data_IF_178428074705
#
_entry.id   IF_178428074705
#
_cell.length_a   1.000
_cell.length_b   1.000
_cell.length_c   1.000
_cell.angle_alpha   90.00
_cell.angle_beta   90.00
_cell.angle_gamma   90.00
#
_symmetry.space_group_name_H-M   'P 1'
#
loop_
_entity.id
_entity.type
_entity.pdbx_description
1 polymer ?
#
# COMPACT_ATOMS: atom_id res chain seq x y z
N UNK A 1 -1.17 47.96 10.79
CA UNK A 1 -2.62 47.51 10.19
C UNK A 1 -2.61 46.48 8.74
N UNK A 2 -3.76 45.51 8.84
CA UNK A 2 -3.61 44.55 7.79
C UNK A 2 -2.28 43.68 7.67
N UNK A 3 -2.96 42.43 8.43
CA UNK A 3 -2.81 41.18 8.22
C UNK A 3 -3.09 41.07 6.59
N UNK A 4 -2.38 40.47 5.83
CA UNK A 4 -2.97 39.67 4.54
C UNK A 4 -2.37 38.21 4.25
N UNK A 5 -3.28 37.81 5.32
CA UNK A 5 -2.86 35.77 4.99
C UNK A 5 -2.87 35.49 4.11
N UNK A 6 -1.83 35.47 3.36
CA UNK A 6 -1.39 34.14 2.37
C UNK A 6 -1.29 33.19 2.99
N UNK A 7 -2.77 32.23 2.42
CA UNK A 7 -2.44 31.15 2.86
C UNK A 7 -1.76 30.48 1.71
N UNK A 8 -0.74 30.10 2.76
CA UNK A 8 0.46 29.05 1.89
C UNK A 8 0.23 27.57 1.51
N UNK A 9 -0.86 27.57 0.82
CA UNK A 9 -0.57 26.74 0.17
C UNK A 9 0.70 26.19 -0.45
N UNK A 10 1.09 24.77 -0.06
CA UNK A 10 2.15 24.15 -0.48
C UNK A 10 2.25 23.88 -1.77
N UNK A 11 3.45 23.95 -2.36
CA UNK A 11 3.54 23.96 -4.18
C UNK A 11 2.75 22.20 -4.32
N UNK A 12 2.18 22.35 -5.41
CA UNK A 12 1.21 21.11 -5.73
C UNK A 12 2.15 20.08 -5.66
N UNK A 13 3.14 19.88 -6.34
CA UNK A 13 4.33 18.69 -6.11
C UNK A 13 4.87 18.17 -4.88
N UNK A 14 5.24 19.70 -3.77
CA UNK A 14 5.34 18.91 -2.49
C UNK A 14 3.74 18.37 -1.25
N UNK A 15 2.65 18.54 -1.72
CA UNK A 15 1.61 17.93 -0.90
C UNK A 15 1.53 16.91 -1.37
N UNK A 16 1.68 16.47 -3.03
CA UNK A 16 1.65 15.36 -3.22
C UNK A 16 2.46 13.92 -3.15
N UNK A 17 4.07 14.66 -2.97
CA UNK A 17 4.91 14.04 -1.74
C UNK A 17 4.74 13.55 -0.28
N UNK A 18 4.42 14.87 0.38
CA UNK A 18 3.66 14.63 1.14
C UNK A 18 2.66 13.30 1.68
N UNK A 19 1.65 13.19 0.84
CA UNK A 19 0.35 12.68 0.37
C UNK A 19 0.70 11.01 0.37
N UNK A 20 1.51 11.23 -0.43
CA UNK A 20 2.05 9.80 -0.63
C UNK A 20 3.10 9.14 0.63
N UNK A 21 3.84 10.19 1.21
CA UNK A 21 4.95 9.79 2.24
C UNK A 21 3.69 9.27 3.41
N UNK A 22 3.34 9.92 3.60
CA UNK A 22 2.08 9.34 4.96
C UNK A 22 1.26 8.38 4.26
N UNK A 23 0.79 8.60 3.54
CA UNK A 23 -0.01 7.04 2.90
C UNK A 23 1.12 5.79 2.84
N UNK A 24 2.50 6.01 2.39
CA UNK A 24 3.19 4.67 2.47
C UNK A 24 2.97 4.46 4.14
N UNK A 25 3.60 5.37 4.99
CA UNK A 25 3.66 4.62 6.53
C UNK A 25 2.64 4.26 6.84
N UNK A 26 1.45 4.74 6.73
CA UNK A 26 -0.18 4.67 7.50
C UNK A 26 -0.33 3.03 6.79
N UNK A 27 0.43 2.50 5.19
CA UNK A 27 -0.22 1.20 4.60
C UNK A 27 0.60 0.52 5.34
N UNK A 28 1.92 0.71 5.42
CA UNK A 28 2.93 -0.63 5.95
C UNK A 28 2.39 -0.87 7.56
N UNK A 29 2.17 0.01 8.81
CA UNK A 29 1.58 0.24 9.48
C UNK A 29 0.26 -0.83 9.45
N UNK A 30 -0.70 -0.30 9.23
CA UNK A 30 -2.00 -1.14 8.51
C UNK A 30 -1.85 -2.29 8.35
N UNK A 31 -1.18 -2.83 7.07
CA UNK A 31 -0.84 -3.77 6.54
C UNK A 31 -0.28 -5.05 8.04
N UNK A 32 1.10 -4.41 8.10
CA UNK A 32 2.19 -5.62 9.83
C UNK A 32 0.68 -5.51 10.44
N UNK A 33 -0.21 -4.45 11.13
CA UNK A 33 -1.04 -4.99 12.42
C UNK A 33 -2.09 -6.23 11.61
N UNK A 34 -2.81 -6.11 10.29
CA UNK A 34 -3.48 -7.18 10.00
C UNK A 34 -2.71 -8.73 9.95
N UNK A 35 -2.03 -8.43 9.36
CA UNK A 35 -1.06 -9.73 8.74
C UNK A 35 -0.55 -10.92 10.36
N UNK A 36 0.21 -9.56 10.89
CA UNK A 36 0.56 -9.79 12.47
C UNK A 36 -1.00 -11.03 13.33
N UNK A 37 -2.14 -10.22 12.59
CA UNK A 37 -2.63 -10.68 13.59
C UNK A 37 -3.62 -11.66 12.98
N UNK A 38 -3.39 -12.18 11.90
CA UNK A 38 -3.48 -13.27 10.66
C UNK A 38 -4.46 -12.60 10.21
N UNK A 39 -4.91 -12.00 9.82
CA UNK A 39 -6.64 -11.09 9.04
C UNK A 39 -5.68 -11.15 7.71
N UNK A 40 -5.09 -12.00 7.09
CA UNK A 40 -4.37 -11.88 5.90
C UNK A 40 -5.72 -11.60 4.59
N UNK A 41 -6.69 -12.19 4.64
CA UNK A 41 -7.64 -11.10 3.95
C UNK A 41 -8.15 -9.62 4.32
N UNK A 42 -7.96 -9.28 5.25
CA UNK A 42 -8.49 -8.10 5.61
C UNK A 42 -7.50 -6.95 4.84
N UNK A 43 -5.89 -7.71 5.30
CA UNK A 43 -4.49 -7.09 4.60
C UNK A 43 -4.94 -6.48 3.28
N UNK A 44 -5.40 -7.70 2.42
CA UNK A 44 -5.33 -7.81 1.04
C UNK A 44 -6.04 -6.43 0.00
N UNK A 45 -7.70 -6.89 1.09
CA UNK A 45 -8.73 -6.37 0.94
C UNK A 45 -7.97 -4.61 1.42
N UNK A 46 -7.23 -4.45 2.07
CA UNK A 46 -6.62 -3.03 2.65
C UNK A 46 -5.88 -2.14 1.23
N UNK A 47 -5.15 -3.27 0.56
CA UNK A 47 -4.15 -3.02 -0.17
C UNK A 47 -4.40 -3.01 -1.48
N UNK A 48 -5.65 -3.39 -1.83
CA UNK A 48 -6.44 -3.23 -3.07
C UNK A 48 -6.99 -1.99 -2.59
N UNK A 49 -7.61 -1.15 -1.80
CA UNK A 49 -8.30 -0.15 -1.35
C UNK A 49 -7.17 1.12 -1.40
N UNK A 50 -5.83 0.75 -1.30
CA UNK A 50 -4.46 1.35 -1.20
C UNK A 50 -4.38 2.06 -2.73
N UNK A 51 -3.99 0.54 -3.49
CA UNK A 51 -3.83 1.12 -4.74
C UNK A 51 -4.52 1.22 -5.36
N UNK A 52 -6.27 1.37 -5.20
CA UNK A 52 -7.04 1.82 -6.33
C UNK A 52 -7.50 3.28 -6.18
N UNK A 53 -7.24 3.83 -4.31
CA UNK A 53 -6.75 4.99 -4.29
C UNK A 53 -5.80 6.41 -4.60
N UNK A 54 -4.75 5.20 -4.63
CA UNK A 54 -3.26 6.35 -5.47
C UNK A 54 -2.62 5.99 -6.94
N UNK A 55 -3.95 4.82 -7.21
CA UNK A 55 -3.11 4.26 -9.40
C UNK A 55 -3.59 5.92 -10.01
N UNK A 56 -4.39 6.89 -9.48
CA UNK A 56 -5.28 7.80 -10.22
C UNK A 56 -4.21 9.37 -9.86
N UNK A 57 -3.31 9.24 -9.12
CA UNK A 57 -2.67 10.20 -7.89
C UNK A 57 -1.40 10.55 -8.26
N UNK A 58 -1.58 10.46 -9.90
CA UNK A 58 -0.17 10.37 -10.77
C UNK A 58 0.99 12.01 -10.57
N UNK A 59 0.11 12.79 -10.42
CA UNK A 59 0.69 14.53 -10.97
C UNK A 59 0.87 14.83 -11.63
N UNK A 60 1.91 16.05 -11.85
CA UNK A 60 1.92 16.28 -12.98
C UNK A 60 2.94 15.50 -13.76
N UNK A 61 2.84 15.09 -15.85
CA UNK A 61 3.33 14.59 -16.49
C UNK A 61 4.99 14.33 -16.01
N UNK A 62 5.57 15.13 -15.57
CA UNK A 62 7.02 15.20 -15.30
C UNK A 62 7.20 14.27 -14.36
N UNK A 63 6.41 13.94 -13.49
CA UNK A 63 6.61 13.14 -12.45
C UNK A 63 5.99 11.68 -12.41
N UNK A 64 5.43 11.35 -13.83
CA UNK A 64 4.67 10.01 -13.64
C UNK A 64 5.75 9.18 -13.58
N UNK A 65 7.25 8.89 -13.66
CA UNK A 65 7.82 8.09 -13.42
C UNK A 65 7.99 7.63 -12.01
N UNK A 66 8.37 8.84 -10.79
CA UNK A 66 8.16 8.95 -9.77
C UNK A 66 7.29 8.23 -9.30
N UNK A 67 6.23 8.69 -9.79
CA UNK A 67 4.67 7.99 -9.03
C UNK A 67 4.57 6.38 -9.80
N UNK A 68 4.50 5.96 -10.50
CA UNK A 68 5.30 4.41 -11.04
C UNK A 68 5.93 3.46 -10.42
N UNK A 69 7.01 4.06 -10.03
CA UNK A 69 8.45 4.04 -9.29
C UNK A 69 8.00 3.73 -7.63
N UNK A 70 7.21 4.80 -7.01
CA UNK A 70 6.44 4.50 -5.58
C UNK A 70 5.60 3.76 -5.68
N UNK A 71 4.94 3.40 -6.76
CA UNK A 71 3.77 2.71 -6.67
C UNK A 71 4.04 0.85 -6.98
N UNK A 72 5.37 0.76 -7.45
CA UNK A 72 5.77 -0.42 -7.61
C UNK A 72 6.61 -0.70 -6.46
N UNK A 73 7.15 -0.16 -5.23
CA UNK A 73 7.78 -0.10 -4.17
C UNK A 73 6.42 -0.45 -3.33
N UNK A 74 4.86 -0.16 -3.07
CA UNK A 74 4.15 -0.19 -2.59
C UNK A 74 3.62 -1.95 -2.73
N UNK A 75 4.12 -2.44 -3.80
CA UNK A 75 3.54 -3.98 -4.03
C UNK A 75 5.00 -4.90 -3.91
N UNK A 76 6.13 -4.16 -3.26
CA UNK A 76 7.28 -4.80 -3.55
C UNK A 76 7.36 -4.89 -1.77
N UNK A 77 6.87 -4.07 -1.00
CA UNK A 77 7.04 -4.14 0.13
C UNK A 77 5.98 -4.95 0.81
N UNK A 78 5.07 -4.90 0.43
CA UNK A 78 3.36 -5.57 0.59
C UNK A 78 3.79 -6.96 0.62
N UNK A 79 3.96 -7.39 -0.40
CA UNK A 79 4.75 -9.25 -1.14
C UNK A 79 5.97 -9.35 0.37
N UNK A 80 6.77 -8.68 0.57
CA UNK A 80 7.96 -8.62 1.61
C UNK A 80 6.97 -8.53 2.94
N UNK A 81 6.11 -8.02 3.69
CA UNK A 81 5.29 -7.95 4.77
C UNK A 81 4.65 -9.45 4.60
N UNK A 82 3.88 -10.12 3.19
CA UNK A 82 2.95 -11.27 3.57
C UNK A 82 4.23 -12.66 3.34
N UNK A 83 4.93 -12.53 2.94
CA UNK A 83 6.18 -13.33 3.03
C UNK A 83 6.91 -13.55 4.57
N UNK A 84 6.83 -12.54 5.08
CA UNK A 84 7.40 -12.30 6.31
C UNK A 84 6.39 -12.76 7.39
N UNK A 85 5.09 -12.34 7.78
CA UNK A 85 4.46 -12.81 8.13
C UNK A 85 3.77 -14.50 7.79
N UNK A 86 3.79 -14.41 6.83
CA UNK A 86 3.88 -16.51 6.82
C UNK A 86 4.64 -17.29 7.76
N UNK A 87 5.79 -16.75 7.73
CA UNK A 87 7.03 -17.54 8.13
C UNK A 87 6.84 -17.55 9.98
N UNK A 88 5.89 -16.40 10.28
CA UNK A 88 5.50 -15.70 12.12
C UNK A 88 4.42 -17.23 12.06
N UNK A 89 3.51 -17.36 11.22
CA UNK A 89 2.35 -18.01 11.47
C UNK A 89 2.72 -19.35 11.31
N UNK A 90 3.43 -19.76 10.49
CA UNK A 90 4.09 -21.31 10.60
C UNK A 90 4.51 -21.91 11.75
N UNK A 91 4.97 -20.91 12.76
CA UNK A 91 5.41 -21.48 14.53
C UNK A 91 4.20 -21.15 15.14
N UNK A 92 3.08 -20.68 14.40
CA UNK A 92 1.92 -21.23 15.49
C UNK A 92 0.53 -21.45 15.06
N UNK A 93 0.00 -22.08 14.81
CA UNK A 93 -1.09 -23.26 13.72
C UNK A 93 -2.02 -22.09 13.41
N UNK A 94 -2.15 -22.22 11.81
CA UNK A 94 -3.77 -21.24 11.59
C UNK A 94 -4.90 -21.81 11.32
N UNK A 95 -5.41 -20.96 12.58
CA UNK A 95 -7.55 -21.52 12.41
C UNK A 95 -7.41 -20.23 10.87
N UNK A 96 -8.14 -20.94 9.77
CA UNK A 96 -8.38 -20.62 8.67
C UNK A 96 -10.11 -20.24 8.47
N UNK A 97 -10.42 -19.17 9.38
CA UNK A 97 -11.69 -18.51 8.84
C UNK A 97 -12.65 -17.87 8.42
N UNK A 98 -12.86 -17.99 6.82
CA UNK A 98 -14.37 -17.77 6.55
C UNK A 98 -14.38 -15.97 6.08
N UNK A 99 -14.60 -15.62 4.87
CA UNK A 99 -15.18 -15.07 3.40
C UNK A 99 -15.13 -13.85 3.38
N UNK A 100 -14.93 -12.72 2.70
CA UNK A 100 -15.61 -12.14 2.23
C UNK A 100 -14.83 -11.80 0.52
N UNK A 101 -15.83 -12.03 -0.58
CA UNK A 101 -15.30 -11.63 -2.10
C UNK A 101 -14.78 -12.77 -2.34
N UNK A 102 -14.59 -13.23 -3.85
CA UNK A 102 -14.04 -14.39 -4.54
C UNK A 102 -12.43 -13.05 -4.71
N UNK A 103 -11.74 -13.40 -3.66
CA UNK A 103 -10.26 -13.28 -3.82
C UNK A 103 -9.82 -13.80 -5.05
N UNK A 104 -8.79 -13.34 -5.75
CA UNK A 104 -8.08 -14.37 -6.63
C UNK A 104 -7.16 -15.18 -5.80
N UNK A 105 -7.00 -16.37 -5.70
CA UNK A 105 -6.43 -17.35 -5.12
C UNK A 105 -4.77 -17.01 -5.41
N UNK A 106 -4.36 -16.25 -6.45
CA UNK A 106 -3.17 -15.73 -6.23
C UNK A 106 -2.94 -14.40 -5.31
N UNK A 107 -3.55 -13.73 -4.70
CA UNK A 107 -3.76 -12.14 -4.26
C UNK A 107 -2.84 -12.94 -2.55
N UNK A 108 -2.62 -14.11 -2.38
CA UNK A 108 -2.55 -14.23 -0.74
C UNK A 108 -0.93 -14.70 -0.94
N UNK A 109 -0.30 -14.87 -2.08
CA UNK A 109 1.04 -15.62 -1.86
C UNK A 109 1.46 -14.06 -2.55
N UNK A 110 2.92 -13.83 -1.67
CA UNK A 110 3.79 -13.07 -1.66
C UNK A 110 4.46 -12.70 -3.24
N UNK A 111 4.64 -14.18 -4.33
CA UNK A 111 5.40 -13.93 -4.92
C UNK A 111 4.08 -13.07 -6.74
N UNK A 112 3.10 -12.83 -6.29
CA UNK A 112 2.33 -12.13 -7.52
C UNK A 112 2.39 -10.90 -7.26
N UNK A 113 2.34 -10.26 -5.87
CA UNK A 113 3.43 -8.74 -5.48
C UNK A 113 4.82 -8.44 -6.61
N UNK A 114 5.38 -9.45 -5.95
CA UNK A 114 6.59 -9.33 -6.93
C UNK A 114 6.58 -9.38 -8.38
N UNK A 115 6.02 -10.40 -9.19
CA UNK A 115 5.44 -9.99 -10.50
C UNK A 115 5.30 -8.92 -10.71
N UNK A 116 4.09 -8.26 -10.04
CA UNK A 116 3.21 -6.71 -10.51
C UNK A 116 4.62 -5.58 -10.09
N UNK A 117 5.35 -5.79 -9.42
CA UNK A 117 6.01 -4.30 -9.14
C UNK A 117 7.07 -4.47 -10.29
N UNK A 118 7.39 -5.26 -10.49
CA UNK A 118 8.47 -5.83 -11.58
C UNK A 118 7.59 -5.26 -12.83
N UNK A 119 6.08 -5.17 -13.17
CA UNK A 119 5.76 -5.07 -14.73
C UNK A 119 4.90 -3.39 -14.78
N UNK A 120 5.45 -2.76 -13.80
CA UNK A 120 4.71 -1.43 -13.63
C UNK A 120 5.68 -0.21 -14.51
#
# INVERSE_FOLDING_TARGET
>A
MFIVGVTTRLPAVQRLVEIKTISEQLHFKISTLLLHSGKVAEAVGWFRQHKNAYKRLVGAPEGTFLHWEWMSRQFLVFGELLETSSKITQSSSPNLSTLSKPMSEWEYYPAYYYQVSTSL
#
